data_IF_612169878067
#
_entry.id   IF_612169878067
#
_cell.length_a   1.000
_cell.length_b   1.000
_cell.length_c   1.000
_cell.angle_alpha   90.00
_cell.angle_beta   90.00
_cell.angle_gamma   90.00
#
_symmetry.space_group_name_H-M   'P 1'
#
loop_
_entity.id
_entity.type
_entity.pdbx_description
1 polymer ?
#
# COMPACT_ATOMS: atom_id res chain seq x y z
N UNK A 1 -19.47 -9.73 -12.40
CA UNK A 1 -17.70 -9.19 -12.23
C UNK A 1 -17.85 -7.60 -11.28
N UNK A 2 -17.99 -7.55 -10.36
CA UNK A 2 -17.99 -6.31 -10.15
C UNK A 2 -16.75 -5.48 -10.13
N UNK A 3 -17.07 -4.31 -10.98
CA UNK A 3 -15.71 -3.88 -10.91
C UNK A 3 -15.16 -3.28 -9.68
N UNK A 4 -13.53 -3.43 -9.67
CA UNK A 4 -12.65 -2.92 -8.60
C UNK A 4 -13.15 -1.21 -8.27
N UNK A 5 -13.11 -1.89 -7.09
CA UNK A 5 -13.49 0.25 -6.27
C UNK A 5 -12.39 0.97 -6.98
N UNK A 6 -12.94 2.01 -7.61
CA UNK A 6 -12.31 3.09 -8.57
C UNK A 6 -12.39 4.50 -8.00
N UNK A 7 -10.84 4.64 -7.86
CA UNK A 7 -10.64 5.72 -7.29
C UNK A 7 -10.39 7.12 -7.77
N UNK A 8 -10.54 8.04 -7.44
CA UNK A 8 -10.85 9.63 -8.54
C UNK A 8 -9.05 9.83 -7.97
N UNK A 9 -8.80 10.73 -8.64
CA UNK A 9 -7.70 11.48 -8.22
C UNK A 9 -7.85 12.81 -9.32
N UNK A 10 -6.89 14.39 -8.35
CA UNK A 10 -6.78 15.37 -8.76
C UNK A 10 -5.70 15.65 -8.13
N UNK A 11 -4.34 16.83 -9.13
CA UNK A 11 -3.23 17.05 -8.30
C UNK A 11 -2.94 18.27 -9.28
N UNK A 12 -2.59 19.15 -9.00
CA UNK A 12 -2.59 20.17 -7.47
C UNK A 12 -1.98 21.45 -7.73
N UNK A 13 -2.07 23.21 -7.26
CA UNK A 13 -1.43 23.80 -7.61
C UNK A 13 -0.87 24.12 -6.29
N UNK A 14 0.38 24.03 -5.86
CA UNK A 14 1.74 24.24 -4.43
C UNK A 14 0.74 24.08 -3.24
N UNK A 15 0.38 22.66 -3.01
CA UNK A 15 -0.04 22.10 -1.71
C UNK A 15 -0.02 20.80 -1.52
N UNK A 16 1.09 19.82 -0.95
CA UNK A 16 0.80 18.37 -1.44
C UNK A 16 0.32 17.56 -0.09
N UNK A 17 -0.60 17.16 -0.64
CA UNK A 17 -1.83 16.26 1.06
C UNK A 17 -0.95 14.94 1.26
N UNK A 18 -0.69 14.57 2.06
CA UNK A 18 -0.78 13.42 2.20
C UNK A 18 -2.08 12.86 2.47
N UNK A 19 -2.27 11.77 1.67
CA UNK A 19 -3.69 11.45 1.05
C UNK A 19 -3.38 10.29 1.83
N UNK A 20 -4.24 9.73 2.87
CA UNK A 20 -4.54 8.10 3.38
C UNK A 20 -5.22 7.78 2.55
N UNK A 21 -5.09 6.37 2.00
CA UNK A 21 -5.72 5.80 0.99
C UNK A 21 -6.00 4.25 1.90
N UNK A 22 -7.47 4.12 2.45
CA UNK A 22 -7.39 2.78 3.18
C UNK A 22 -8.79 2.25 2.68
N UNK A 23 -9.14 0.87 2.46
CA UNK A 23 -10.22 0.16 2.51
C UNK A 23 -10.60 0.25 4.13
N UNK A 24 -12.10 1.55 4.04
CA UNK A 24 -12.57 1.36 5.41
C UNK A 24 -13.58 0.65 5.52
N UNK A 25 -13.53 -0.51 4.91
CA UNK A 25 -14.56 -1.75 5.30
C UNK A 25 -13.60 -3.08 6.21
N UNK A 26 -12.20 -2.60 6.09
CA UNK A 26 -11.83 -3.14 6.69
C UNK A 26 -10.66 -2.96 7.97
N UNK A 27 -11.74 -1.42 8.47
CA UNK A 27 -11.25 -0.90 9.25
C UNK A 27 -10.99 -1.33 10.76
N UNK A 28 -10.86 -1.74 11.48
CA UNK A 28 -10.92 -2.35 13.03
C UNK A 28 -11.65 -3.42 12.79
N UNK A 29 -10.86 -3.98 11.77
CA UNK A 29 -11.37 -5.85 11.59
C UNK A 29 -10.20 -6.86 11.66
N UNK A 30 -10.65 -7.86 12.33
CA UNK A 30 -9.97 -8.80 12.91
C UNK A 30 -9.95 -10.31 12.07
N UNK A 31 -8.58 -10.41 11.81
CA UNK A 31 -8.59 -11.95 11.15
C UNK A 31 -8.77 -11.66 9.49
N UNK A 32 -9.10 -10.24 8.70
CA UNK A 32 -9.22 -9.64 7.55
C UNK A 32 -8.39 -10.40 6.59
N UNK A 33 -7.07 -10.63 7.37
CA UNK A 33 -5.34 -11.83 6.08
C UNK A 33 -4.80 -12.34 7.13
N UNK A 34 -4.57 -12.77 6.77
CA UNK A 34 -3.57 -14.59 6.81
C UNK A 34 -2.87 -14.23 7.97
N UNK A 35 -1.87 -13.43 7.63
CA UNK A 35 -0.64 -13.03 8.47
C UNK A 35 -0.17 -11.50 7.84
N UNK A 36 0.78 -11.04 8.28
CA UNK A 36 1.24 -9.66 7.63
C UNK A 36 1.89 -10.22 5.91
N UNK A 37 2.36 -10.81 5.80
CA UNK A 37 3.01 -11.25 4.48
C UNK A 37 1.70 -11.17 3.42
N UNK A 38 0.49 -12.47 3.98
CA UNK A 38 -0.56 -11.91 3.25
C UNK A 38 -1.33 -10.91 2.87
N UNK A 39 -1.38 -9.90 3.87
CA UNK A 39 -1.64 -8.37 3.61
C UNK A 39 -0.91 -7.90 2.41
N UNK A 40 0.12 -7.63 3.34
CA UNK A 40 2.07 -7.40 1.85
C UNK A 40 1.51 -7.91 0.38
N UNK A 41 1.41 -8.55 0.34
CA UNK A 41 0.73 -9.57 -1.08
C UNK A 41 -0.42 -9.34 -1.57
N UNK A 42 -1.59 -8.54 -0.60
CA UNK A 42 -2.84 -7.54 -1.40
C UNK A 42 -2.21 -6.49 -1.78
N UNK A 43 -1.90 -5.95 -1.00
CA UNK A 43 -1.84 -4.32 -1.46
C UNK A 43 -0.62 -4.25 -2.27
N UNK A 44 0.48 -5.17 -2.74
CA UNK A 44 1.38 -5.16 -3.58
C UNK A 44 0.53 -4.81 -5.00
N UNK A 45 -0.56 -6.22 -5.31
CA UNK A 45 -1.14 -6.16 -6.41
C UNK A 45 -2.24 -5.24 -6.64
N UNK A 46 -2.31 -4.24 -5.75
CA UNK A 46 -3.24 -3.26 -5.78
C UNK A 46 -2.32 -1.86 -6.11
N UNK A 47 -0.95 -1.94 -5.92
CA UNK A 47 0.20 -0.86 -6.05
C UNK A 47 0.71 -1.63 -7.57
N UNK A 48 -0.01 -2.51 -8.10
CA UNK A 48 0.90 -2.74 -9.16
C UNK A 48 1.28 -2.06 -10.67
N UNK A 49 0.76 -1.01 -10.66
CA UNK A 49 1.30 0.31 -11.29
C UNK A 49 2.96 0.76 -11.02
N UNK A 50 2.98 0.82 -9.97
CA UNK A 50 4.30 1.17 -9.31
C UNK A 50 5.24 0.27 -9.58
N UNK A 51 5.19 -0.83 -10.88
CA UNK A 51 6.39 -1.80 -10.39
C UNK A 51 7.41 -1.31 -11.00
N UNK A 52 8.81 -1.52 -10.77
CA UNK A 52 10.44 -0.86 -11.10
C UNK A 52 9.81 0.47 -11.50
N UNK A 53 9.07 1.26 -10.73
CA UNK A 53 9.58 3.18 -10.81
C UNK A 53 10.24 3.31 -9.94
N UNK A 54 10.59 4.61 -9.67
CA UNK A 54 11.16 5.48 -8.82
C UNK A 54 10.92 5.85 -7.28
N UNK A 55 9.26 4.75 -7.17
CA UNK A 55 9.13 5.07 -5.62
C UNK A 55 9.62 4.40 -4.43
N UNK A 56 9.53 5.11 -3.48
CA UNK A 56 10.38 4.34 -2.18
C UNK A 56 9.08 3.87 -1.14
N UNK A 57 9.13 2.50 -0.74
CA UNK A 57 8.21 2.02 0.35
C UNK A 57 8.98 2.54 1.78
N UNK A 58 8.09 2.65 2.38
CA UNK A 58 8.31 3.41 3.67
C UNK A 58 7.52 2.79 4.58
N UNK A 59 8.48 1.89 5.47
CA UNK A 59 7.74 1.39 6.88
C UNK A 59 7.18 1.55 7.50
N UNK A 60 6.61 1.91 8.17
CA UNK A 60 6.43 2.31 9.62
C UNK A 60 6.51 1.13 10.93
N UNK A 61 7.67 1.20 11.65
CA UNK A 61 8.19 0.31 12.74
C UNK A 61 7.12 -0.51 13.14
N UNK A 62 7.14 -1.67 13.88
CA UNK A 62 6.51 -2.53 14.96
C UNK A 62 5.49 -3.39 13.84
N UNK A 63 4.58 -2.76 12.85
CA UNK A 63 3.57 -3.05 12.08
C UNK A 63 3.92 -3.08 10.56
N UNK A 64 4.25 -1.81 10.38
CA UNK A 64 4.01 -2.15 8.60
C UNK A 64 5.32 -2.41 8.41
N UNK A 65 6.47 -2.64 9.02
CA UNK A 65 7.92 -2.93 8.16
C UNK A 65 7.48 -4.19 7.51
N UNK A 66 7.07 -5.55 8.77
CA UNK A 66 6.85 -6.43 7.37
C UNK A 66 6.09 -6.71 6.38
N UNK A 67 4.96 -5.96 6.29
CA UNK A 67 4.17 -5.73 5.13
C UNK A 67 4.83 -4.93 4.26
N UNK A 68 5.36 -4.03 4.27
CA UNK A 68 6.14 -2.89 3.54
C UNK A 68 7.57 -4.04 2.59
N UNK A 69 7.78 -4.74 3.52
CA UNK A 69 9.04 -5.78 2.65
C UNK A 69 8.64 -6.60 1.48
N UNK A 70 7.09 -6.91 2.08
CA UNK A 70 6.56 -7.68 0.91
C UNK A 70 6.14 -6.88 -0.63
N UNK A 71 6.10 -5.70 -0.16
CA UNK A 71 5.31 -5.04 -1.64
C UNK A 71 6.70 -4.70 -1.91
N UNK A 72 7.70 -4.33 -1.24
CA UNK A 72 9.29 -3.46 -2.14
C UNK A 72 9.72 -4.88 -2.60
N UNK A 73 9.53 -6.17 -2.44
CA UNK A 73 10.52 -7.37 -2.91
C UNK A 73 8.89 -7.78 -4.23
N UNK A 74 8.07 -7.51 -3.86
CA UNK A 74 7.06 -8.04 -5.60
C UNK A 74 7.17 -6.68 -6.20
N UNK A 75 7.14 -5.57 -5.99
CA UNK A 75 7.22 -4.37 -7.19
C UNK A 75 8.39 -3.88 -7.14
N UNK A 76 9.77 -4.53 -6.84
CA UNK A 76 10.95 -3.89 -7.34
C UNK A 76 11.14 -2.81 -7.11
N UNK A 77 10.66 -1.96 -5.65
CA UNK A 77 11.02 -1.22 -5.36
C UNK A 77 11.90 -0.96 -3.85
N UNK A 78 12.33 0.35 -3.87
CA UNK A 78 13.41 0.57 -2.45
C UNK A 78 12.34 0.68 -1.18
N UNK A 79 13.12 -0.41 -0.27
CA UNK A 79 12.67 -0.27 0.97
C UNK A 79 13.39 0.78 2.27
N UNK A 80 12.76 1.20 2.65
CA UNK A 80 13.40 2.35 3.53
C UNK A 80 12.49 2.29 5.30
N UNK A 81 12.25 2.48 6.40
CA UNK A 81 11.71 2.88 8.30
C UNK A 81 11.56 3.97 7.79
N UNK A 82 10.44 4.89 8.36
CA UNK A 82 10.35 6.13 9.64
C UNK A 82 11.17 5.89 10.82
#
# INVERSE_FOLDING_TARGET
>A
MDDPPTIHIKIGSGLELTEIIENRELRDKFFVFKDRKDAGKVLAQMLEEYRDSDAIILGIPAGGVPVAAVIAKKLNLTLDVL
#
